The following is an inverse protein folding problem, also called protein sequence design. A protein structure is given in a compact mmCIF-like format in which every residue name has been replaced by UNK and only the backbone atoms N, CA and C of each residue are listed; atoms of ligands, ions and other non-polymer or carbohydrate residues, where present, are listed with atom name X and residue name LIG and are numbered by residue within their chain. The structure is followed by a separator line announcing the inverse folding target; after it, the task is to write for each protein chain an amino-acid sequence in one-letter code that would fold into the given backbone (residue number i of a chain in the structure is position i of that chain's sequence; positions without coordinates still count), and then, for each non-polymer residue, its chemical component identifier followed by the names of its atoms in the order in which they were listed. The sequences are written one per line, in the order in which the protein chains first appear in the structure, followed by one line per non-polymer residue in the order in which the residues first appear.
data_IF_028307829923
#
_entry.id   IF_028307829923
#
_cell.length_a   1.000
_cell.length_b   1.000
_cell.length_c   1.000
_cell.angle_alpha   90.00
_cell.angle_beta   90.00
_cell.angle_gamma   90.00
#
_symmetry.space_group_name_H-M   'P 1'
#
loop_
_entity.id
_entity.type
_entity.pdbx_description
1 polymer ?
#
# COMPACT_ATOMS: atom_id res chain seq x y z
N UNK A 1 -64.01 -27.10 -11.55
CA UNK A 1 -63.04 -26.51 -11.77
C UNK A 1 -62.20 -26.41 -10.15
N UNK A 2 -62.28 -26.96 -9.18
CA UNK A 2 -62.36 -27.22 -7.91
C UNK A 2 -61.57 -27.86 -7.29
N UNK A 3 -60.58 -28.88 -7.97
CA UNK A 3 -60.07 -29.79 -7.52
C UNK A 3 -58.30 -29.51 -7.57
N UNK A 4 -58.07 -28.33 -9.07
CA UNK A 4 -56.38 -27.57 -9.09
C UNK A 4 -56.57 -26.87 -8.30
N UNK A 5 -57.00 -25.56 -7.69
CA UNK A 5 -57.08 -24.82 -6.27
C UNK A 5 -56.73 -25.21 -5.45
N UNK A 6 -57.62 -26.45 -4.75
CA UNK A 6 -57.08 -27.07 -3.46
C UNK A 6 -55.41 -27.82 -3.38
N UNK A 7 -55.09 -28.61 -4.38
CA UNK A 7 -53.89 -29.10 -4.71
C UNK A 7 -52.61 -28.19 -5.23
N UNK A 8 -52.97 -26.87 -5.56
CA UNK A 8 -52.02 -25.61 -5.36
C UNK A 8 -51.78 -25.04 -3.89
N UNK A 9 -52.85 -25.11 -3.30
CA UNK A 9 -52.85 -24.20 -1.80
C UNK A 9 -51.72 -25.53 -0.92
N UNK A 10 -52.25 -26.66 -1.33
CA UNK A 10 -51.78 -27.71 -0.23
C UNK A 10 -50.38 -27.76 -0.47
N UNK A 11 -49.48 -27.86 -1.96
CA UNK A 11 -48.26 -27.73 -2.25
C UNK A 11 -47.64 -26.49 -1.94
N UNK A 12 -48.13 -25.69 -1.84
CA UNK A 12 -47.39 -23.76 -1.08
C UNK A 12 -47.59 -24.37 0.50
N UNK A 13 -48.33 -25.04 1.38
CA UNK A 13 -48.48 -25.22 2.73
C UNK A 13 -47.36 -26.19 2.83
N UNK A 14 -47.08 -27.03 1.98
CA UNK A 14 -45.66 -28.35 2.47
C UNK A 14 -44.66 -27.74 2.10
N UNK A 15 -44.50 -26.96 0.84
CA UNK A 15 -42.88 -26.27 0.38
C UNK A 15 -43.15 -25.15 1.78
N UNK A 16 -43.41 -24.08 2.30
CA UNK A 16 -43.38 -23.55 3.52
C UNK A 16 -42.89 -24.46 4.65
N UNK A 17 -43.79 -25.36 4.62
CA UNK A 17 -43.27 -26.39 5.73
C UNK A 17 -41.80 -26.60 6.00
N UNK A 18 -41.34 -27.13 4.42
CA UNK A 18 -39.68 -27.99 4.38
C UNK A 18 -39.37 -26.60 4.85
N UNK A 19 -39.57 -25.13 4.38
CA UNK A 19 -38.31 -24.24 4.71
C UNK A 19 -38.23 -23.81 5.92
N UNK A 20 -39.55 -23.93 6.48
CA UNK A 20 -39.69 -23.72 7.93
C UNK A 20 -38.67 -24.62 9.04
N UNK A 21 -38.92 -25.68 8.54
CA UNK A 21 -37.92 -27.19 9.04
C UNK A 21 -36.26 -27.22 8.83
N UNK A 22 -36.05 -26.22 7.36
CA UNK A 22 -34.88 -26.26 7.05
C UNK A 22 -33.94 -25.03 7.27
N UNK A 23 -35.02 -24.29 8.25
CA UNK A 23 -34.57 -22.82 8.78
C UNK A 23 -34.36 -23.00 10.20
N UNK A 24 -35.31 -23.90 10.85
CA UNK A 24 -34.85 -24.30 11.79
C UNK A 24 -33.65 -25.41 11.89
N UNK A 25 -33.57 -26.26 11.06
CA UNK A 25 -32.46 -26.91 11.42
C UNK A 25 -31.13 -26.33 11.39
N UNK A 26 -31.06 -25.27 10.17
CA UNK A 26 -30.05 -24.22 10.42
C UNK A 26 -29.58 -23.88 11.79
N UNK A 27 -30.63 -23.08 11.68
CA UNK A 27 -30.32 -22.21 13.48
C UNK A 27 -30.00 -22.88 14.46
N UNK A 28 -30.46 -24.07 14.63
CA UNK A 28 -30.27 -25.13 15.68
C UNK A 28 -28.92 -25.72 15.49
N UNK A 29 -28.38 -25.68 14.34
CA UNK A 29 -26.77 -26.16 13.50
C UNK A 29 -27.02 -27.75 13.79
N UNK A 30 -28.13 -28.60 13.51
CA UNK A 30 -28.21 -29.85 13.73
C UNK A 30 -27.23 -30.36 12.99
N UNK A 31 -27.38 -30.24 12.04
CA UNK A 31 -25.72 -31.00 11.02
C UNK A 31 -24.59 -30.28 11.20
N UNK A 32 -24.43 -29.03 11.75
CA UNK A 32 -23.06 -28.31 11.64
C UNK A 32 -21.80 -29.36 12.20
N UNK A 33 -20.72 -29.71 11.45
CA UNK A 33 -19.39 -30.28 12.41
C UNK A 33 -19.28 -28.81 12.57
N UNK A 34 -18.55 -29.01 13.88
CA UNK A 34 -17.96 -27.89 14.52
C UNK A 34 -16.26 -27.71 13.60
N UNK A 35 -15.95 -26.95 13.20
CA UNK A 35 -14.67 -26.76 12.25
C UNK A 35 -14.10 -26.11 13.51
N UNK A 36 -12.57 -26.84 13.72
CA UNK A 36 -11.83 -26.38 14.53
C UNK A 36 -10.82 -25.57 13.47
N UNK A 37 -11.56 -24.11 14.02
CA UNK A 37 -10.53 -23.21 13.54
C UNK A 37 -9.19 -23.03 13.87
N UNK A 38 -8.41 -23.49 13.35
CA UNK A 38 -6.67 -23.37 13.32
C UNK A 38 -6.27 -22.19 13.58
N UNK A 39 -6.18 -21.66 14.52
CA UNK A 39 -5.14 -20.11 15.00
C UNK A 39 -3.79 -20.64 14.74
N UNK A 40 -3.39 -19.38 13.65
CA UNK A 40 -2.31 -19.56 13.06
C UNK A 40 -1.15 -18.57 14.12
N UNK A 41 -0.04 -18.67 13.82
CA UNK A 41 0.92 -17.26 14.96
C UNK A 41 0.78 -16.32 13.47
N UNK A 42 0.44 -15.22 14.28
CA UNK A 42 0.56 -13.72 12.99
C UNK A 42 1.84 -13.61 12.56
N UNK A 43 2.38 -13.37 11.13
CA UNK A 43 3.04 -12.99 10.65
C UNK A 43 4.22 -11.73 10.99
N UNK A 44 5.32 -11.71 11.23
CA UNK A 44 6.23 -10.60 11.44
C UNK A 44 5.50 -9.07 11.70
N UNK A 45 5.42 -8.18 12.29
CA UNK A 45 4.72 -6.68 12.45
C UNK A 45 5.27 -6.24 10.95
N UNK A 46 6.93 -6.62 10.50
CA UNK A 46 7.37 -5.86 9.23
C UNK A 46 6.80 -5.93 8.30
N UNK A 47 5.72 -7.23 8.41
CA UNK A 47 5.10 -7.27 6.68
C UNK A 47 3.74 -7.07 6.86
N UNK A 48 3.71 -6.03 7.91
CA UNK A 48 1.84 -5.50 7.93
C UNK A 48 2.06 -4.15 8.86
N UNK A 49 3.46 -3.16 8.98
CA UNK A 49 3.26 -2.07 9.43
C UNK A 49 3.11 -1.11 8.59
N UNK A 50 1.79 0.30 8.60
CA UNK A 50 1.59 1.30 7.82
C UNK A 50 2.23 2.46 7.81
N UNK A 51 3.60 2.25 8.55
CA UNK A 51 4.71 2.95 8.34
C UNK A 51 5.22 3.52 6.92
N UNK A 52 5.72 4.88 6.67
CA UNK A 52 6.53 4.49 5.19
C UNK A 52 8.25 4.07 5.22
N UNK A 53 8.60 3.25 4.11
CA UNK A 53 9.72 2.94 3.90
C UNK A 53 11.20 4.11 4.37
N UNK A 54 10.55 5.04 3.98
CA UNK A 54 11.40 6.81 4.73
C UNK A 54 10.64 7.75 4.68
N UNK A 55 10.89 8.28 5.41
CA UNK A 55 10.39 9.56 6.21
C UNK A 55 10.75 10.98 4.81
N UNK A 56 9.58 11.47 4.04
CA UNK A 56 10.01 12.51 3.11
C UNK A 56 9.73 13.62 4.08
N UNK A 57 10.87 14.59 3.49
CA UNK A 57 10.76 15.41 3.96
C UNK A 57 9.62 16.58 3.53
N UNK A 58 9.37 17.15 4.96
CA UNK A 58 7.73 17.89 4.63
C UNK A 58 7.75 19.62 4.44
N UNK A 59 8.90 19.79 4.77
CA UNK A 59 9.85 21.34 5.27
C UNK A 59 11.42 21.34 4.00
N UNK A 60 11.67 22.39 3.66
CA UNK A 60 12.58 22.44 2.40
C UNK A 60 14.13 22.70 3.73
N UNK A 61 14.31 21.23 4.65
CA UNK A 61 15.03 22.04 5.55
C UNK A 61 16.44 20.74 5.61
N UNK A 62 17.40 21.22 5.42
CA UNK A 62 18.57 19.97 5.47
C UNK A 62 19.78 20.21 6.34
N UNK A 63 20.60 19.80 6.90
CA UNK A 63 21.11 19.49 7.91
C UNK A 63 22.62 19.42 7.24
N UNK A 64 23.51 20.75 7.57
CA UNK A 64 24.96 21.03 6.82
C UNK A 64 25.55 21.15 8.39
N UNK A 65 26.58 20.43 8.00
CA UNK A 65 27.93 20.93 9.69
C UNK A 65 27.27 20.79 10.68
N UNK A 66 26.32 19.80 10.76
CA UNK A 66 25.32 19.60 12.23
C UNK A 66 24.58 20.82 12.84
N UNK A 67 23.88 21.76 11.97
CA UNK A 67 23.03 22.87 11.47
C UNK A 67 21.77 22.67 10.97
N UNK A 68 20.81 23.14 10.98
CA UNK A 68 19.42 23.18 10.31
C UNK A 68 19.11 24.37 9.39
N UNK A 69 19.08 24.01 8.34
CA UNK A 69 19.24 25.59 7.28
C UNK A 69 18.06 24.82 6.58
N UNK A 70 17.31 26.40 5.52
CA UNK A 70 16.17 26.11 4.64
C UNK A 70 17.41 26.30 3.53
N UNK A 71 16.78 25.42 2.11
CA UNK A 71 17.59 25.36 1.02
C UNK A 71 17.64 27.03 0.73
N UNK A 72 17.10 28.06 0.47
CA UNK A 72 17.26 29.02 -0.27
C UNK A 72 18.20 30.34 1.08
N UNK A 73 18.34 29.39 2.18
CA UNK A 73 19.76 30.84 3.22
C UNK A 73 20.95 30.22 2.13
N UNK A 74 21.33 29.07 1.58
CA UNK A 74 22.16 29.41 0.47
C UNK A 74 21.73 29.69 -0.97
N UNK A 75 20.61 28.63 -1.57
CA UNK A 75 20.86 28.96 -2.71
C UNK A 75 20.58 30.30 -3.41
N UNK A 76 19.86 31.40 -2.08
CA UNK A 76 19.17 32.68 -3.09
C UNK A 76 20.41 33.52 -3.34
N UNK A 77 21.37 33.25 -3.37
CA UNK A 77 22.90 34.20 -3.70
C UNK A 77 23.50 33.50 -4.32
N UNK A 78 23.26 31.59 -4.73
CA UNK A 78 24.26 31.38 -5.31
C UNK A 78 23.31 31.39 -6.77
N UNK A 79 24.50 31.35 -8.23
CA UNK A 79 24.24 31.32 -9.52
C UNK A 79 24.08 29.88 -9.74
N UNK A 80 22.79 29.41 -10.27
CA UNK A 80 22.40 27.81 -10.48
C UNK A 80 23.37 27.28 -11.52
N UNK A 81 24.21 26.12 -10.87
CA UNK A 81 25.35 25.57 -11.96
C UNK A 81 24.31 25.35 -13.22
N UNK A 82 24.90 25.47 -14.29
CA UNK A 82 24.32 24.82 -15.56
C UNK A 82 25.24 23.96 -16.29
N UNK A 83 26.09 23.35 -15.26
CA UNK A 83 26.98 22.31 -15.38
C UNK A 83 26.26 20.67 -14.55
N UNK A 84 26.18 19.81 -15.01
CA UNK A 84 26.01 18.83 -14.60
C UNK A 84 27.03 18.30 -13.17
N UNK A 85 27.53 17.88 -12.27
CA UNK A 85 28.16 17.28 -11.38
C UNK A 85 27.79 16.22 -10.91
N UNK A 86 28.67 15.05 -10.40
CA UNK A 86 28.42 13.69 -9.89
C UNK A 86 28.53 13.85 -8.81
N UNK A 87 29.25 15.25 -7.99
CA UNK A 87 29.72 15.25 -6.47
C UNK A 87 29.30 16.72 -5.85
N UNK A 88 28.38 16.66 -5.19
CA UNK A 88 28.25 18.50 -4.27
C UNK A 88 28.75 18.53 -3.18
N UNK A 89 29.90 19.08 -3.26
CA UNK A 89 30.68 19.67 -1.50
C UNK A 89 30.31 20.03 -0.77
N UNK A 90 28.90 20.84 -0.78
CA UNK A 90 27.44 21.45 -0.24
C UNK A 90 26.90 20.09 0.37
N UNK A 91 26.37 19.19 -0.31
CA UNK A 91 25.77 17.99 -0.33
C UNK A 91 26.33 16.76 -0.37
N UNK A 92 27.12 16.08 0.74
CA UNK A 92 27.82 14.77 0.44
C UNK A 92 27.16 13.98 0.55
N UNK A 93 26.16 13.72 0.62
CA UNK A 93 24.97 12.89 1.13
C UNK A 93 24.28 12.62 -0.01
N UNK A 94 24.27 13.97 -0.97
CA UNK A 94 23.30 13.88 -2.35
C UNK A 94 23.57 12.60 -3.24
N UNK A 95 23.69 11.69 -3.99
CA UNK A 95 23.94 10.79 -4.98
C UNK A 95 22.59 11.06 -6.03
N UNK A 96 22.78 11.09 -7.09
CA UNK A 96 21.64 11.77 -7.99
C UNK A 96 22.29 10.75 -9.36
N UNK A 97 21.15 9.66 -9.05
CA UNK A 97 20.91 8.48 -10.20
C UNK A 97 19.62 8.20 -10.53
N UNK A 98 19.04 9.42 -11.38
CA UNK A 98 17.69 9.09 -11.58
C UNK A 98 18.22 9.22 -13.03
N UNK A 99 18.94 9.01 -14.09
CA UNK A 99 18.62 8.53 -15.54
C UNK A 99 19.45 10.00 -16.27
N UNK A 100 18.52 10.00 -17.23
CA UNK A 100 18.58 11.47 -17.60
C UNK A 100 17.78 12.60 -17.13
N UNK A 101 17.54 12.35 -15.85
CA UNK A 101 16.92 13.60 -15.10
C UNK A 101 17.67 13.79 -13.79
N UNK A 102 19.06 14.13 -14.43
CA UNK A 102 20.38 14.25 -13.38
C UNK A 102 20.57 15.79 -13.35
N UNK A 103 19.77 17.06 -13.36
CA UNK A 103 19.52 18.12 -13.25
C UNK A 103 18.87 18.13 -11.95
N UNK A 104 19.57 18.98 -10.90
CA UNK A 104 18.87 19.48 -9.43
C UNK A 104 17.29 20.27 -9.88
N UNK A 105 17.30 21.19 -11.03
CA UNK A 105 16.59 21.99 -11.31
C UNK A 105 15.67 21.54 -12.20
N UNK A 106 15.45 19.90 -12.90
CA UNK A 106 14.97 19.51 -13.20
C UNK A 106 13.32 19.65 -12.63
N UNK A 107 13.53 18.93 -11.16
CA UNK A 107 12.61 18.66 -10.47
C UNK A 107 12.48 20.06 -9.00
N UNK A 108 13.46 20.63 -8.43
CA UNK A 108 13.49 21.94 -8.15
C UNK A 108 13.52 23.03 -8.48
N UNK A 109 12.62 23.77 -8.06
CA UNK A 109 12.77 25.64 -8.44
C UNK A 109 13.90 26.08 -9.09
N UNK A 110 14.40 27.06 -9.61
CA UNK A 110 15.85 27.64 -10.37
C UNK A 110 16.29 28.66 -9.36
N UNK A 111 14.77 29.12 -9.05
CA UNK A 111 15.58 30.40 -8.36
C UNK A 111 14.55 30.39 -6.67
N UNK A 112 14.09 29.66 -6.25
CA UNK A 112 13.61 28.99 -5.09
C UNK A 112 13.29 27.76 -4.72
N UNK A 113 14.67 26.94 -4.34
CA UNK A 113 15.21 25.77 -4.17
C UNK A 113 14.21 25.36 -2.48
N UNK A 114 13.34 26.07 -1.91
CA UNK A 114 12.56 25.69 -1.17
C UNK A 114 11.28 25.07 -1.70
N UNK A 115 10.84 25.08 -3.14
CA UNK A 115 10.00 24.54 -3.95
C UNK A 115 10.61 23.86 -5.02
N UNK A 116 9.61 22.63 -5.18
CA UNK A 116 9.23 21.75 -6.16
C UNK A 116 9.20 22.52 -7.45
N UNK A 117 9.33 22.19 -8.62
CA UNK A 117 8.55 22.23 -9.45
C UNK A 117 7.70 21.22 -10.33
N UNK A 118 6.14 21.44 -11.05
CA UNK A 118 5.43 20.92 -12.36
C UNK A 118 6.16 20.94 -13.31
N UNK A 119 5.26 20.39 -14.56
CA UNK A 119 5.72 20.87 -16.10
C UNK A 119 5.84 21.93 -16.35
N UNK A 120 4.97 22.88 -15.64
CA UNK A 120 4.46 24.47 -16.16
C UNK A 120 5.50 24.87 -15.20
N UNK A 121 6.45 24.51 -14.45
CA UNK A 121 7.36 25.70 -13.80
C UNK A 121 6.86 26.07 -12.51
N UNK A 122 5.39 26.24 -12.27
CA UNK A 122 5.04 26.00 -11.00
C UNK A 122 5.36 25.83 -9.83
N UNK A 123 5.77 26.48 -8.84
CA UNK A 123 5.75 26.14 -7.34
C UNK A 123 4.79 25.18 -6.98
N UNK A 124 5.93 23.95 -6.77
CA UNK A 124 5.19 22.67 -5.97
C UNK A 124 5.63 22.01 -4.38
N UNK A 125 4.83 22.42 -3.30
CA UNK A 125 5.60 22.55 -1.69
C UNK A 125 6.34 20.42 -1.63
N UNK A 126 7.20 20.65 -1.38
CA UNK A 126 7.70 19.14 -0.91
C UNK A 126 6.50 17.97 -0.43
N UNK A 127 5.60 18.34 0.45
CA UNK A 127 4.56 17.34 0.89
C UNK A 127 3.19 17.08 -0.52
N UNK A 128 3.92 17.68 -1.93
CA UNK A 128 3.63 17.47 -2.83
C UNK A 128 4.26 16.46 -4.09
N UNK A 129 5.17 15.79 -3.76
CA UNK A 129 6.41 15.75 -4.75
C UNK A 129 5.77 15.07 -5.47
N UNK A 130 4.76 14.36 -5.48
CA UNK A 130 4.15 13.48 -6.79
C UNK A 130 3.55 14.07 -7.84
N UNK A 131 3.33 15.32 -7.74
CA UNK A 131 3.37 16.36 -8.70
C UNK A 131 4.23 16.95 -9.73
N UNK A 132 5.24 16.83 -8.70
CA UNK A 132 6.76 16.83 -9.87
C UNK A 132 7.24 15.62 -10.47
N UNK A 133 6.95 14.40 -9.65
CA UNK A 133 7.20 13.44 -10.18
C UNK A 133 6.44 12.88 -11.72
N UNK A 134 5.12 13.46 -11.82
CA UNK A 134 4.11 13.32 -12.85
C UNK A 134 4.53 13.84 -14.02
N UNK A 135 5.22 14.54 -13.97
CA UNK A 135 6.38 15.22 -15.38
C UNK A 135 6.78 14.30 -16.09
N UNK A 136 7.20 13.40 -15.56
CA UNK A 136 7.49 11.81 -16.17
C UNK A 136 6.90 10.61 -16.17
N UNK A 137 6.49 10.42 -14.99
CA UNK A 137 6.15 9.40 -14.23
C UNK A 137 4.47 9.25 -14.45
N UNK A 138 3.25 9.80 -15.43
CA UNK A 138 2.25 9.66 -16.23
C UNK A 138 1.59 8.58 -15.34
N UNK A 139 1.77 7.52 -15.95
CA UNK A 139 1.02 5.93 -15.85
C UNK A 139 1.27 6.05 -14.46
N UNK A 140 2.67 5.99 -13.84
CA UNK A 140 2.01 5.65 -12.69
C UNK A 140 1.63 6.28 -11.25
N UNK A 141 1.64 8.02 -11.38
CA UNK A 141 0.54 8.58 -11.01
C UNK A 141 -0.93 8.85 -11.31
N UNK A 142 -1.18 8.47 -12.28
CA UNK A 142 -2.36 7.94 -12.24
C UNK A 142 -2.89 6.72 -11.47
N UNK A 143 -1.75 5.54 -10.97
CA UNK A 143 -1.69 4.14 -10.90
C UNK A 143 -2.07 4.83 -9.25
N UNK A 144 -1.03 5.55 -8.92
CA UNK A 144 -1.25 6.47 -7.61
C UNK A 144 -2.56 7.32 -7.03
N UNK A 145 -2.86 7.85 -7.97
CA UNK A 145 -4.42 8.24 -7.63
C UNK A 145 -5.42 7.62 -7.52
N UNK A 146 -5.27 6.70 -8.22
CA UNK A 146 -6.37 5.45 -7.77
C UNK A 146 -5.91 4.17 -6.67
N UNK A 147 -4.97 4.51 -6.03
CA UNK A 147 -4.84 3.38 -4.91
C UNK A 147 -4.07 2.46 -5.68
N UNK A 148 -3.89 1.92 -6.64
CA UNK A 148 -3.18 1.19 -7.67
C UNK A 148 -2.00 0.70 -6.80
N UNK A 149 -1.14 1.87 -7.09
CA UNK A 149 0.18 2.25 -6.84
C UNK A 149 0.82 2.83 -5.69
N UNK A 150 1.15 2.80 -4.73
CA UNK A 150 2.13 3.47 -3.61
C UNK A 150 1.37 2.42 -2.36
N UNK A 151 1.06 3.28 -1.49
CA UNK A 151 0.06 2.72 -0.17
C UNK A 151 -0.55 3.59 0.30
N UNK A 152 -2.04 2.88 0.64
CA UNK A 152 -3.42 4.01 1.30
C UNK A 152 -3.47 2.93 2.44
N UNK A 153 -3.40 3.87 3.41
CA UNK A 153 -3.82 3.40 4.77
C UNK A 153 -4.86 3.81 5.49
N UNK A 154 -4.93 3.72 6.63
CA UNK A 154 -6.00 4.21 7.46
C UNK A 154 -7.50 3.64 6.74
N UNK A 155 -8.74 4.04 6.37
CA UNK A 155 -10.27 3.75 6.20
C UNK A 155 -10.10 4.06 4.35
N UNK A 156 -11.04 2.49 3.87
CA UNK A 156 -11.68 2.34 2.31
C UNK A 156 -12.15 3.02 2.17
N UNK A 157 -13.47 2.87 3.37
CA UNK A 157 -14.65 3.53 3.47
C UNK A 157 -14.17 4.88 4.56
N UNK A 158 -14.69 6.35 3.14
CA UNK A 158 -14.44 7.32 3.86
C UNK A 158 -15.93 7.65 5.05
N UNK A 159 -16.94 7.43 4.81
CA UNK A 159 -17.75 7.18 6.03
C UNK A 159 -17.35 7.12 7.49
N UNK A 160 -16.03 6.25 7.61
CA UNK A 160 -15.60 5.81 8.77
C UNK A 160 -14.50 6.54 8.84
N UNK A 161 -13.92 7.32 8.42
CA UNK A 161 -12.85 7.91 8.20
C UNK A 161 -11.73 8.52 6.98
N UNK A 162 -10.76 9.33 7.32
CA UNK A 162 -9.62 9.64 6.51
C UNK A 162 -8.97 8.24 5.28
N UNK A 163 -8.85 8.33 4.29
CA UNK A 163 -8.16 7.84 3.48
C UNK A 163 -6.22 8.56 3.29
N UNK A 164 -5.96 7.72 3.92
CA UNK A 164 -4.61 8.57 3.76
C UNK A 164 -3.42 7.64 2.82
N UNK A 165 -2.97 8.53 1.76
CA UNK A 165 -2.29 8.18 0.79
C UNK A 165 -0.76 8.31 1.01
N UNK A 166 0.50 7.86 1.02
CA UNK A 166 2.02 8.11 1.11
C UNK A 166 2.27 8.87 0.03
N UNK A 167 2.99 9.88 -0.33
CA UNK A 167 3.60 10.28 -1.25
C UNK A 167 4.65 9.61 -2.01
N UNK A 168 4.99 9.68 -3.27
CA UNK A 168 5.93 8.84 -3.95
C UNK A 168 7.86 9.04 -2.74
N UNK A 169 7.94 9.74 -2.43
CA UNK A 169 8.72 9.68 -1.39
C UNK A 169 9.28 9.45 -0.54
N UNK A 170 8.06 8.76 -0.03
CA UNK A 170 7.44 8.15 1.08
C UNK A 170 8.34 6.32 1.14
N UNK A 171 7.92 5.94 -0.14
CA UNK A 171 8.92 4.88 -0.65
C UNK A 171 10.20 4.85 -1.76
N UNK A 172 10.53 5.67 -2.08
CA UNK A 172 11.14 6.30 -3.10
C UNK A 172 12.30 7.34 -2.57
N UNK A 173 13.55 6.85 -3.22
CA UNK A 173 14.63 8.08 -2.85
C UNK A 173 14.44 9.04 -3.81
N UNK A 174 14.33 10.20 -3.56
CA UNK A 174 13.87 11.00 -5.14
C UNK A 174 15.26 11.30 -6.27
N UNK A 175 16.75 11.29 -5.57
CA UNK A 175 17.46 10.81 -6.26
C UNK A 175 18.08 9.86 -6.23
N UNK A 176 17.56 8.92 -6.04
CA UNK A 176 17.69 7.68 -6.52
C UNK A 176 16.62 6.80 -6.33
N UNK A 177 15.77 6.46 -7.35
CA UNK A 177 14.24 6.10 -7.54
C UNK A 177 13.95 4.92 -6.98
N UNK A 178 14.86 3.89 -7.87
CA UNK A 178 14.46 2.20 -8.17
C UNK A 178 14.47 2.16 -6.85
N UNK A 179 13.33 1.43 -6.69
CA UNK A 179 13.01 0.97 -5.37
C UNK A 179 13.77 -0.51 -4.73
N UNK A 180 14.22 -0.49 -3.67
CA UNK A 180 15.12 -1.81 -3.39
C UNK A 180 13.98 -2.88 -3.30
N UNK A 181 14.27 -4.35 -3.55
CA UNK A 181 13.82 -5.52 -2.86
C UNK A 181 13.42 -5.60 -1.59
N UNK A 182 12.05 -5.98 -1.21
CA UNK A 182 11.95 -6.50 -0.26
C UNK A 182 11.43 -7.82 -0.48
N UNK A 183 11.92 -8.01 1.48
CA UNK A 183 11.81 -9.71 1.51
C UNK A 183 10.03 -9.95 1.71
N UNK A 184 9.51 -10.64 0.95
CA UNK A 184 8.50 -11.27 0.94
C UNK A 184 7.92 -11.69 2.26
N UNK A 185 6.50 -11.55 2.58
CA UNK A 185 5.73 -12.95 3.75
C UNK A 185 6.18 -14.20 3.51
N UNK A 186 6.39 -14.82 4.33
CA UNK A 186 5.93 -16.12 4.32
C UNK A 186 4.95 -16.47 3.82
N UNK A 187 4.87 -17.74 3.16
CA UNK A 187 3.37 -18.29 2.54
C UNK A 187 2.18 -18.46 3.18
N UNK A 188 1.25 -18.04 2.70
CA UNK A 188 -0.35 -18.07 2.86
C UNK A 188 -0.39 -19.36 3.78
N UNK A 189 -1.05 -19.63 4.62
CA UNK A 189 -1.67 -21.03 5.04
C UNK A 189 -2.69 -21.86 4.29
N UNK A 190 -2.21 -22.37 3.41
CA UNK A 190 -3.58 -23.19 2.70
C UNK A 190 -3.93 -23.74 3.61
N UNK A 191 -5.22 -23.53 3.68
CA UNK A 191 -6.58 -24.18 4.29
C UNK A 191 -6.29 -25.99 4.10
N UNK A 192 -5.83 -25.92 4.75
CA UNK A 192 -5.98 -27.89 5.02
C UNK A 192 -6.90 -28.14 5.29
N UNK A 193 -8.12 -28.45 4.44
CA UNK A 193 -8.96 -29.75 3.97
C UNK A 193 -8.39 -31.18 4.44
N UNK A 194 -8.24 -31.16 5.90
CA UNK A 194 -7.81 -32.61 6.54
C UNK A 194 -9.24 -33.56 6.61
N UNK A 195 -9.66 -33.81 5.41
CA UNK A 195 -11.03 -34.72 5.71
C UNK A 195 -10.50 -35.71 7.25
N UNK A 196 -10.98 -35.77 7.91
CA UNK A 196 -11.10 -36.05 9.23
C UNK A 196 -10.94 -37.64 9.16
N UNK A 197 -11.14 -37.97 7.98
CA UNK A 197 -10.98 -39.12 8.10
C UNK A 197 -9.67 -40.35 8.38
N UNK A 198 -8.85 -39.26 7.89
CA UNK A 198 -7.41 -39.94 7.85
C UNK A 198 -6.75 -39.77 9.17
N UNK A 199 -7.19 -38.51 10.03
CA UNK A 199 -6.11 -38.45 11.29
C UNK A 199 -5.72 -39.08 12.42
N UNK A 200 -6.56 -40.65 11.96
CA UNK A 200 -6.27 -42.21 12.75
C UNK A 200 -5.09 -42.61 11.74
N UNK A 201 -4.52 -42.93 11.27
CA UNK A 201 -3.33 -43.26 10.19
C UNK A 201 -2.19 -42.36 10.65
N UNK A 202 -1.38 -41.27 10.38
CA UNK A 202 -0.53 -40.75 10.11
C UNK A 202 -0.17 -40.49 11.80
N UNK A 203 0.63 -41.58 12.70
CA UNK A 203 1.30 -41.38 13.68
C UNK A 203 2.99 -42.13 13.39
N UNK A 204 3.26 -42.72 12.66
CA UNK A 204 4.33 -42.86 12.19
C UNK A 204 4.63 -42.58 11.04
N UNK A 205 5.38 -41.52 10.64
CA UNK A 205 6.43 -41.37 9.93
C UNK A 205 7.33 -40.06 10.19
N UNK A 206 8.48 -40.43 11.43
CA UNK A 206 9.86 -39.40 11.03
C UNK A 206 10.17 -39.91 9.57
N UNK A 207 10.75 -38.33 9.41
CA UNK A 207 11.96 -38.21 8.71
C UNK A 207 12.77 -36.86 9.17
N UNK A 208 13.96 -37.00 9.38
CA UNK A 208 15.19 -36.41 9.28
C UNK A 208 15.53 -36.41 8.03
N UNK A 209 15.95 -35.31 7.26
CA UNK A 209 16.85 -34.91 5.85
C UNK A 209 16.96 -33.21 5.91
#
# INVERSE_FOLDING_TARGET
MVGAKARTTFTIWWVAIIFLVLAVTFAVDLWGTKRAVIEHEPVARRYFDPAPVRTPLTEPEYTYQGKLYRCNDCHATLEPSTIQKSHFSSHPDVILQHGANNHCQTCHNRNNMDMLVDLNRNDVPFTQSQRSCLQCHGPIYRDWERGLHGRMNDYWDEERGAVRRLTCVACHDPHQPAFAPMNPAPAPHMRQYRDIRESISTKDVDHDG
#
